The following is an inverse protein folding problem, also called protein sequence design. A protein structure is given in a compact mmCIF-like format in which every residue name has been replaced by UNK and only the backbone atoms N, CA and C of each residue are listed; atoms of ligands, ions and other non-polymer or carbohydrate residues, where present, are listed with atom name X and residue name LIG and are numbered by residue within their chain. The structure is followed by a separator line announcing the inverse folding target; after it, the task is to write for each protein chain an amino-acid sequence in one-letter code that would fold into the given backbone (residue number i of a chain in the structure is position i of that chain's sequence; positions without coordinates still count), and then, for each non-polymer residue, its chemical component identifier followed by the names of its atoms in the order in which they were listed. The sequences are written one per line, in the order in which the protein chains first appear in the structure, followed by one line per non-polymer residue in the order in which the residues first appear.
data_IF_663900689935
#
_entry.id   IF_663900689935
#
_cell.length_a   1.000
_cell.length_b   1.000
_cell.length_c   1.000
_cell.angle_alpha   90.00
_cell.angle_beta   90.00
_cell.angle_gamma   90.00
#
_symmetry.space_group_name_H-M   'P 1'
#
loop_
_entity.id
_entity.type
_entity.pdbx_description
1 polymer ?
#
# COMPACT_ATOMS: atom_id res chain seq x y z
N UNK A 1 31.94 39.88 -5.71
CA UNK A 1 31.87 39.20 -5.07
C UNK A 1 31.47 39.14 -3.92
N UNK A 2 32.04 40.09 -2.89
CA UNK A 2 31.40 40.19 -1.35
C UNK A 2 30.07 40.01 -0.85
N UNK A 3 29.04 40.27 -1.80
CA UNK A 3 27.43 39.98 -0.96
C UNK A 3 27.31 38.09 -1.56
N UNK A 4 27.25 37.73 -2.06
CA UNK A 4 27.31 36.11 -2.18
C UNK A 4 27.81 35.49 -1.20
N UNK A 5 29.07 35.99 -0.52
CA UNK A 5 29.83 35.41 0.44
C UNK A 5 29.01 35.83 1.57
N UNK A 6 28.15 36.87 2.13
CA UNK A 6 27.92 37.28 3.29
C UNK A 6 26.11 36.71 3.36
N UNK A 7 25.84 36.26 2.17
CA UNK A 7 24.80 35.90 2.03
C UNK A 7 24.74 34.19 2.20
N UNK A 8 26.00 33.58 1.79
CA UNK A 8 26.21 32.40 2.28
C UNK A 8 26.07 32.05 4.06
N UNK A 9 27.23 33.26 4.41
CA UNK A 9 27.24 32.72 5.93
C UNK A 9 25.83 32.94 6.31
N UNK A 10 24.88 34.20 6.29
CA UNK A 10 23.70 34.24 6.85
C UNK A 10 22.74 32.91 6.67
N UNK A 11 22.96 32.48 5.59
CA UNK A 11 21.98 31.32 5.65
C UNK A 11 22.76 30.16 6.43
N UNK A 12 23.89 29.69 6.12
CA UNK A 12 24.43 29.33 7.08
C UNK A 12 24.54 29.04 9.07
N UNK A 13 24.50 30.47 9.23
CA UNK A 13 24.13 30.77 10.22
C UNK A 13 22.94 30.14 10.81
N UNK A 14 22.40 31.14 9.96
CA UNK A 14 20.36 30.53 10.07
C UNK A 14 19.99 29.09 10.33
N UNK A 15 20.72 28.71 9.43
CA UNK A 15 20.46 26.88 9.42
C UNK A 15 21.05 26.42 10.74
N UNK A 16 22.34 26.71 10.86
CA UNK A 16 22.89 26.07 12.63
C UNK A 16 22.38 26.80 13.75
N UNK A 17 21.37 28.20 13.72
CA UNK A 17 21.02 28.61 14.49
C UNK A 17 19.34 27.32 14.77
N UNK A 18 18.47 27.17 13.25
CA UNK A 18 17.59 26.12 13.24
C UNK A 18 17.87 24.98 14.23
N UNK A 19 18.52 24.21 13.32
CA UNK A 19 19.28 22.51 13.96
C UNK A 19 19.19 22.98 15.51
N UNK A 20 20.06 24.08 16.07
CA UNK A 20 20.06 23.91 17.53
C UNK A 20 18.91 23.92 18.15
N UNK A 21 18.01 25.06 17.31
CA UNK A 21 16.51 24.87 17.47
C UNK A 21 15.69 23.77 18.25
N UNK A 22 15.93 22.89 16.65
CA UNK A 22 15.18 21.49 16.64
C UNK A 22 16.20 20.64 17.30
N UNK A 23 17.18 20.75 17.91
CA UNK A 23 17.46 19.39 18.49
C UNK A 23 17.14 20.00 20.25
N UNK A 24 17.15 21.34 20.71
CA UNK A 24 16.78 21.90 21.66
C UNK A 24 15.23 21.14 22.11
N UNK A 25 14.35 21.89 21.29
CA UNK A 25 13.04 21.18 21.58
C UNK A 25 12.89 19.72 21.62
N UNK A 26 13.37 19.38 20.49
CA UNK A 26 13.36 17.66 20.54
C UNK A 26 13.83 17.16 21.94
N UNK A 27 15.41 17.53 22.70
CA UNK A 27 16.03 16.61 23.54
C UNK A 27 15.40 16.89 25.00
N UNK A 28 15.08 18.74 24.84
CA UNK A 28 14.73 19.47 26.43
C UNK A 28 12.97 19.81 26.31
N UNK A 29 12.52 20.38 25.37
CA UNK A 29 11.05 20.26 25.42
C UNK A 29 10.42 19.43 24.96
N UNK A 30 9.19 19.11 25.36
CA UNK A 30 7.77 18.28 24.84
C UNK A 30 7.70 17.83 23.32
N UNK A 31 8.54 18.16 22.83
CA UNK A 31 8.63 18.25 21.46
C UNK A 31 7.71 19.60 20.79
N UNK A 32 7.53 20.72 20.88
CA UNK A 32 6.57 21.56 20.38
C UNK A 32 6.29 21.59 18.63
N UNK A 33 7.68 21.51 18.43
CA UNK A 33 7.98 21.23 16.80
C UNK A 33 6.83 19.93 16.26
N UNK A 34 7.04 18.89 16.56
CA UNK A 34 6.23 17.63 16.54
C UNK A 34 5.32 17.91 16.76
N UNK A 35 4.65 18.45 17.46
CA UNK A 35 3.29 18.73 17.97
C UNK A 35 2.38 19.98 16.80
N UNK A 36 3.17 20.57 16.43
CA UNK A 36 3.21 21.56 15.13
C UNK A 36 3.17 20.94 14.22
N UNK A 37 3.86 20.13 13.55
CA UNK A 37 3.67 18.95 12.81
C UNK A 37 3.14 18.05 12.46
N UNK A 38 2.67 17.75 13.56
CA UNK A 38 1.29 16.20 13.51
C UNK A 38 -0.03 17.29 13.48
N UNK A 39 -0.32 18.50 14.00
CA UNK A 39 -1.57 18.94 14.00
C UNK A 39 -1.47 19.90 12.44
N UNK A 40 -0.27 20.27 11.90
CA UNK A 40 -0.26 20.89 10.18
C UNK A 40 -0.66 19.33 9.57
N UNK A 41 -0.05 18.20 9.94
CA UNK A 41 -0.68 17.48 8.73
C UNK A 41 -1.85 16.73 9.38
N UNK A 42 -2.66 16.91 10.57
CA UNK A 42 -3.76 16.60 10.55
C UNK A 42 -4.71 17.74 9.95
N UNK A 43 -4.62 18.97 9.95
CA UNK A 43 -5.16 19.50 9.11
C UNK A 43 -5.23 19.85 7.75
N UNK A 44 -3.75 18.93 7.32
CA UNK A 44 -4.12 18.79 5.78
C UNK A 44 -4.61 17.34 5.10
N UNK A 45 -4.92 16.33 6.49
CA UNK A 45 -5.21 15.21 5.79
C UNK A 45 -6.20 14.63 4.80
N UNK A 46 -7.73 16.20 4.85
CA UNK A 46 -8.45 16.43 3.34
C UNK A 46 -7.67 15.97 2.09
N UNK A 47 -6.72 17.51 2.28
CA UNK A 47 -6.28 17.70 1.23
C UNK A 47 -5.05 16.42 0.68
N UNK A 48 -4.55 15.72 1.30
CA UNK A 48 -3.54 14.71 1.10
C UNK A 48 -4.60 13.57 0.40
N UNK A 49 -6.14 13.56 0.97
CA UNK A 49 -6.68 12.33 0.54
C UNK A 49 -7.35 12.77 -0.92
N UNK A 50 -7.55 14.33 -0.88
CA UNK A 50 -7.74 14.92 -2.47
C UNK A 50 -6.63 14.69 -3.57
N UNK A 51 -5.34 14.88 -2.86
CA UNK A 51 -4.09 14.24 -3.69
C UNK A 51 -4.01 13.23 -4.11
N UNK A 52 -4.31 12.35 -3.20
CA UNK A 52 -4.45 10.92 -3.74
C UNK A 52 -5.74 10.68 -4.44
N UNK A 53 -6.59 10.73 -4.38
CA UNK A 53 -7.95 10.07 -5.09
C UNK A 53 -7.86 11.07 -6.76
N UNK A 54 -7.34 12.53 -6.41
CA UNK A 54 -7.20 12.93 -7.96
C UNK A 54 -5.92 12.10 -8.60
N UNK A 55 -5.02 11.60 -8.01
CA UNK A 55 -3.64 11.09 -8.75
C UNK A 55 -4.46 9.73 -9.35
N UNK A 56 -4.80 8.74 -8.68
CA UNK A 56 -5.46 7.31 -8.98
C UNK A 56 -6.71 7.35 -9.93
N UNK A 57 -7.53 8.79 -9.94
CA UNK A 57 -8.93 8.83 -11.13
C UNK A 57 -8.09 9.70 -12.08
N UNK A 58 -6.75 10.09 -12.16
CA UNK A 58 -6.17 10.98 -13.84
C UNK A 58 -6.18 10.31 -14.77
N UNK A 59 -5.71 8.36 -14.67
CA UNK A 59 -6.21 7.49 -16.14
C UNK A 59 -7.31 7.20 -16.57
N UNK A 60 -8.11 7.61 -15.64
CA UNK A 60 -9.66 7.15 -16.08
C UNK A 60 -10.57 8.97 -16.45
N UNK A 61 -9.76 9.34 -15.87
CA UNK A 61 -10.43 11.39 -16.54
C UNK A 61 -9.57 11.38 -17.46
N UNK A 62 -8.60 10.93 -17.88
CA UNK A 62 -7.90 10.86 -19.50
C UNK A 62 -8.41 9.90 -20.40
N UNK A 63 -8.82 8.49 -19.85
CA UNK A 63 -9.66 7.71 -20.73
C UNK A 63 -10.71 8.47 -21.15
N UNK A 64 -11.29 9.19 -20.56
CA UNK A 64 -12.78 9.79 -21.10
C UNK A 64 -12.72 10.56 -21.93
N UNK A 65 -11.90 11.60 -21.15
CA UNK A 65 -11.35 12.55 -21.97
C UNK A 65 -11.46 12.31 -23.20
N UNK A 66 -10.40 11.21 -23.71
CA UNK A 66 -10.00 10.92 -25.37
C UNK A 66 -11.45 10.07 -25.73
N UNK A 67 -11.88 9.36 -25.00
CA UNK A 67 -13.34 8.49 -25.69
C UNK A 67 -14.29 10.27 -25.93
N UNK A 68 -14.63 10.76 -25.26
CA UNK A 68 -15.64 11.90 -25.60
C UNK A 68 -14.76 12.96 -26.69
N UNK A 69 -13.44 12.85 -26.73
CA UNK A 69 -12.90 13.74 -27.80
C UNK A 69 -13.41 12.54 -29.13
N UNK A 70 -13.18 11.89 -28.87
CA UNK A 70 -13.41 11.21 -30.35
C UNK A 70 -14.27 10.69 -30.90
N UNK A 71 -15.49 10.30 -29.67
CA UNK A 71 -16.78 10.48 -30.29
C UNK A 71 -17.98 11.37 -30.41
N UNK A 72 -17.95 12.56 -29.39
CA UNK A 72 -18.60 13.86 -29.50
C UNK A 72 -18.09 14.80 -30.42
N UNK A 73 -17.16 14.76 -30.49
CA UNK A 73 -16.60 16.31 -31.35
C UNK A 73 -16.86 17.53 -30.78
N UNK A 74 -16.86 17.67 -29.29
CA UNK A 74 -17.13 18.65 -28.48
C UNK A 74 -16.11 19.88 -28.61
N UNK A 75 -16.15 20.79 -29.20
CA UNK A 75 -14.77 21.79 -29.29
C UNK A 75 -14.29 22.85 -27.99
N UNK A 76 -15.49 22.39 -26.94
CA UNK A 76 -14.70 23.66 -25.48
C UNK A 76 -14.22 22.22 -25.21
N UNK A 77 -13.06 22.19 -25.21
CA UNK A 77 -11.94 21.55 -23.96
C UNK A 77 -12.21 21.70 -22.47
N UNK A 78 -12.83 22.33 -21.90
CA UNK A 78 -13.01 23.06 -20.47
C UNK A 78 -14.31 22.32 -19.80
N UNK A 79 -15.65 22.19 -21.31
CA UNK A 79 -16.90 21.54 -20.51
C UNK A 79 -16.40 19.75 -20.95
N UNK A 80 -15.83 19.64 -21.56
CA UNK A 80 -15.50 18.24 -21.81
C UNK A 80 -14.34 17.95 -20.77
N UNK A 81 -13.10 18.77 -19.89
CA UNK A 81 -12.78 17.90 -18.70
C UNK A 81 -13.57 17.86 -17.53
N UNK A 82 -14.73 18.94 -17.58
CA UNK A 82 -15.29 18.68 -16.52
C UNK A 82 -16.65 17.90 -16.77
N UNK A 83 -17.09 17.29 -17.59
CA UNK A 83 -17.93 16.28 -18.14
C UNK A 83 -17.19 14.74 -17.45
N UNK A 84 -15.86 14.70 -17.95
CA UNK A 84 -14.91 13.48 -17.93
C UNK A 84 -14.75 12.92 -16.45
N UNK A 85 -14.40 14.41 -15.40
CA UNK A 85 -14.07 14.54 -14.10
C UNK A 85 -15.60 13.93 -13.55
N UNK A 86 -16.49 14.67 -13.86
CA UNK A 86 -18.02 13.86 -13.59
C UNK A 86 -18.42 12.41 -13.58
N UNK A 87 -18.28 11.53 -14.84
CA UNK A 87 -18.03 10.53 -15.29
C UNK A 87 -17.74 9.89 -14.37
N UNK A 88 -16.50 10.16 -14.76
CA UNK A 88 -15.29 9.43 -13.46
C UNK A 88 -15.79 9.45 -12.40
N UNK A 89 -16.07 10.69 -11.78
CA UNK A 89 -16.76 10.16 -9.92
C UNK A 89 -17.77 9.66 -9.85
N UNK A 90 -19.32 9.56 -11.11
CA UNK A 90 -20.19 8.78 -10.88
C UNK A 90 -19.46 7.59 -10.88
N UNK A 91 -18.52 6.91 -11.79
CA UNK A 91 -18.24 5.57 -11.90
C UNK A 91 -18.01 5.33 -11.14
N UNK A 92 -16.93 5.89 -10.35
CA UNK A 92 -15.74 5.51 -8.82
C UNK A 92 -16.93 5.19 -7.81
N UNK A 93 -17.69 6.99 -7.48
CA UNK A 93 -19.01 6.39 -6.69
C UNK A 93 -19.71 5.28 -6.60
N UNK A 94 -20.80 5.29 -8.25
CA UNK A 94 -21.23 4.03 -8.22
C UNK A 94 -20.50 2.70 -7.85
N UNK A 95 -19.63 2.53 -8.22
CA UNK A 95 -18.59 1.48 -7.65
C UNK A 95 -18.00 0.87 -6.83
N UNK A 96 -18.05 2.15 -6.12
CA UNK A 96 -17.83 1.99 -4.10
C UNK A 96 -19.42 1.54 -3.78
N UNK A 97 -20.56 2.02 -4.23
CA UNK A 97 -21.84 1.49 -3.63
C UNK A 97 -21.89 0.68 -3.80
N UNK A 98 -22.32 0.34 -5.05
CA UNK A 98 -22.32 -1.17 -5.57
C UNK A 98 -21.04 -2.77 -4.73
N UNK A 99 -19.74 -2.03 -4.48
CA UNK A 99 -18.71 -3.10 -3.64
C UNK A 99 -19.55 -3.47 -2.14
N UNK A 100 -19.78 -1.86 -1.64
CA UNK A 100 -20.29 -2.05 0.18
C UNK A 100 -21.37 -2.58 -0.31
N UNK A 101 -22.34 -2.29 -0.70
CA UNK A 101 -23.89 -2.71 -0.98
C UNK A 101 -24.32 -4.16 -1.14
N UNK A 102 -22.92 -5.18 -1.72
CA UNK A 102 -23.13 -6.55 -1.73
C UNK A 102 -22.42 -6.83 -0.49
N UNK A 103 -21.14 -6.06 0.06
CA UNK A 103 -20.32 -6.98 0.72
C UNK A 103 -20.88 -6.54 2.19
N UNK A 104 -21.07 -5.54 2.61
CA UNK A 104 -21.44 -5.58 3.86
C UNK A 104 -22.30 -6.30 4.10
N UNK A 105 -23.74 -6.45 3.93
CA UNK A 105 -24.50 -7.57 4.09
C UNK A 105 -23.97 -9.12 4.31
N UNK A 106 -23.17 -9.35 2.81
CA UNK A 106 -22.64 -10.20 3.71
C UNK A 106 -21.57 -10.55 4.29
N UNK A 107 -20.53 -9.31 4.92
CA UNK A 107 -19.73 -9.38 6.05
C UNK A 107 -20.85 -9.64 7.01
N UNK A 108 -21.73 -9.32 7.27
CA UNK A 108 -22.42 -8.79 8.70
C UNK A 108 -22.93 -10.27 8.66
N UNK A 109 -23.65 -10.84 7.66
CA UNK A 109 -24.17 -12.18 8.05
C UNK A 109 -23.28 -13.16 8.35
N UNK A 110 -21.22 -13.30 7.65
CA UNK A 110 -20.59 -14.10 7.76
C UNK A 110 -20.39 -14.05 9.60
N UNK A 111 -20.30 -12.40 10.02
CA UNK A 111 -19.73 -12.43 11.30
C UNK A 111 -20.33 -12.93 12.30
N UNK A 112 -22.22 -12.44 11.67
CA UNK A 112 -23.34 -13.39 12.29
C UNK A 112 -23.19 -14.44 12.88
N UNK A 113 -23.02 -15.29 11.40
CA UNK A 113 -22.55 -16.94 12.06
C UNK A 113 -21.52 -17.30 12.65
N UNK A 114 -20.36 -16.51 12.50
CA UNK A 114 -19.55 -17.13 13.40
C UNK A 114 -19.37 -17.07 14.60
N UNK A 115 -20.09 -15.56 14.85
CA UNK A 115 -20.76 -15.81 16.45
C UNK A 115 -21.78 -16.42 16.69
N UNK A 116 -22.47 -16.94 16.60
CA UNK A 116 -23.62 -17.86 16.69
C UNK A 116 -22.66 -19.44 16.73
N UNK A 117 -21.90 -20.07 16.12
CA UNK A 117 -20.86 -21.17 16.21
C UNK A 117 -19.55 -20.71 17.57
N UNK A 118 -19.63 -19.66 17.74
CA UNK A 118 -18.02 -19.27 18.88
C UNK A 118 -17.83 -20.48 19.85
N UNK A 119 -19.38 -20.89 20.65
CA UNK A 119 -19.78 -21.71 21.70
C UNK A 119 -19.33 -23.41 21.22
N UNK A 120 -19.69 -23.60 19.61
CA UNK A 120 -19.04 -24.90 19.14
C UNK A 120 -18.02 -25.10 18.68
N UNK A 121 -17.11 -24.01 18.31
CA UNK A 121 -15.96 -23.60 18.06
C UNK A 121 -14.96 -24.13 19.57
N UNK A 122 -15.18 -23.17 20.21
CA UNK A 122 -14.87 -23.74 21.28
C UNK A 122 -14.88 -24.80 21.96
N UNK A 123 -16.10 -25.87 22.23
CA UNK A 123 -15.70 -27.18 22.34
C UNK A 123 -14.93 -27.78 21.48
N UNK A 124 -15.43 -27.67 20.21
CA UNK A 124 -14.18 -28.07 19.50
C UNK A 124 -12.76 -28.40 19.54
N UNK A 125 -12.33 -27.20 19.87
CA UNK A 125 -10.55 -26.69 20.49
C UNK A 125 -10.79 -26.98 21.68
N UNK A 126 -11.54 -27.07 22.47
CA UNK A 126 -11.11 -27.64 24.04
C UNK A 126 -11.05 -29.12 23.90
N UNK A 127 -12.09 -29.93 23.25
CA UNK A 127 -11.82 -30.91 22.50
C UNK A 127 -10.37 -31.41 21.98
N UNK A 128 -10.25 -30.80 20.81
CA UNK A 128 -9.01 -31.17 20.62
C UNK A 128 -7.66 -30.91 21.52
N UNK A 129 -7.71 -30.00 22.20
CA UNK A 129 -6.83 -29.94 23.16
C UNK A 129 -6.89 -30.54 24.38
N UNK A 130 -7.95 -31.26 24.80
CA UNK A 130 -7.78 -32.46 25.53
C UNK A 130 -7.46 -33.46 25.44
N UNK A 131 -7.59 -34.12 23.70
CA UNK A 131 -7.27 -34.93 23.28
C UNK A 131 -5.45 -35.19 22.73
N UNK A 132 -5.05 -33.99 22.81
CA UNK A 132 -3.42 -33.82 22.44
C UNK A 132 -2.72 -33.79 23.72
N UNK A 133 -3.11 -33.93 24.81
CA UNK A 133 -2.66 -33.35 26.58
C UNK A 133 -3.08 -34.90 27.36
N UNK A 134 -3.93 -35.69 26.83
CA UNK A 134 -4.27 -36.89 27.23
C UNK A 134 -3.52 -37.31 28.19
N UNK A 135 -2.00 -37.23 27.87
CA UNK A 135 -0.73 -38.22 28.77
C UNK A 135 -0.18 -37.30 29.88
N UNK A 136 -1.20 -36.15 30.17
CA UNK A 136 0.42 -35.09 30.89
C UNK A 136 -0.48 -34.16 31.60
N UNK A 137 -1.36 -34.63 32.77
CA UNK A 137 -2.37 -33.72 33.60
C UNK A 137 -1.43 -32.04 33.85
N UNK A 138 -0.52 -31.93 34.19
CA UNK A 138 -0.17 -30.69 34.81
C UNK A 138 -0.25 -29.33 33.41
N UNK A 139 -0.09 -30.31 32.52
CA UNK A 139 -0.10 -29.21 30.82
C UNK A 139 -1.26 -29.30 30.55
N UNK A 140 -2.16 -30.16 30.37
CA UNK A 140 -3.54 -29.93 30.10
C UNK A 140 -4.47 -29.05 31.08
N UNK A 141 -4.54 -28.72 32.44
CA UNK A 141 -5.07 -27.88 33.02
C UNK A 141 -4.78 -26.39 32.59
N UNK A 142 -2.80 -25.90 32.36
CA UNK A 142 -2.61 -24.51 32.39
C UNK A 142 -3.33 -24.47 30.58
N UNK A 143 -3.03 -25.01 29.47
CA UNK A 143 -3.36 -24.87 28.47
C UNK A 143 -5.17 -24.65 28.09
N UNK A 144 -5.51 -25.60 29.39
CA UNK A 144 -7.28 -25.36 29.00
C UNK A 144 -7.87 -24.21 29.62
N UNK A 145 -7.14 -23.80 30.92
CA UNK A 145 -7.40 -21.95 31.24
C UNK A 145 -6.99 -21.22 30.60
N UNK A 146 -6.06 -21.56 29.17
CA UNK A 146 -5.79 -20.18 28.83
C UNK A 146 -6.73 -20.05 27.82
N UNK A 147 -6.94 -21.64 27.07
CA UNK A 147 -7.91 -21.58 26.12
C UNK A 147 -9.95 -20.90 26.51
N UNK A 148 -10.08 -21.41 27.74
CA UNK A 148 -10.87 -20.56 28.39
C UNK A 148 -10.90 -19.04 28.94
N UNK A 149 -9.55 -18.74 28.85
CA UNK A 149 -9.72 -17.06 29.15
C UNK A 149 -9.31 -15.91 28.06
N UNK A 150 -8.68 -17.04 26.67
CA UNK A 150 -8.67 -16.64 25.66
C UNK A 150 -10.60 -16.23 24.57
N UNK A 151 -11.13 -17.49 24.99
CA UNK A 151 -12.29 -17.35 25.00
C UNK A 151 -13.75 -16.62 25.20
N UNK A 152 -13.14 -16.49 26.66
CA UNK A 152 -13.74 -15.44 27.53
C UNK A 152 -13.40 -13.65 27.19
N UNK A 153 -12.11 -13.42 26.59
CA UNK A 153 -11.93 -12.16 26.45
C UNK A 153 -12.23 -11.65 25.29
N UNK A 154 -12.12 -13.11 23.82
CA UNK A 154 -12.62 -12.67 23.16
C UNK A 154 -14.28 -12.52 22.62
N UNK A 155 -14.85 -13.25 23.52
CA UNK A 155 -16.55 -13.08 23.85
C UNK A 155 -16.56 -11.22 24.04
N UNK A 156 -15.91 -11.48 25.11
CA UNK A 156 -16.27 -10.37 25.35
C UNK A 156 -15.65 -8.46 24.39
N UNK A 157 -14.63 -8.51 23.67
CA UNK A 157 -14.26 -8.09 23.01
C UNK A 157 -15.14 -8.24 22.02
N UNK A 158 -15.65 -9.08 21.28
CA UNK A 158 -16.93 -9.22 20.39
C UNK A 158 -18.17 -8.56 20.69
N UNK A 159 -18.73 -8.62 21.68
CA UNK A 159 -19.78 -7.82 22.72
C UNK A 159 -19.62 -6.67 22.95
N UNK A 160 -18.75 -6.12 23.25
CA UNK A 160 -18.25 -5.02 23.36
C UNK A 160 -17.42 -3.87 22.17
N UNK A 161 -16.85 -4.67 21.64
CA UNK A 161 -16.12 -3.91 19.83
C UNK A 161 -17.36 -4.27 18.60
N UNK A 162 -17.24 -5.28 18.77
CA UNK A 162 -17.35 -5.81 16.89
C UNK A 162 -19.06 -5.76 16.89
N UNK A 163 -19.80 -6.12 17.65
CA UNK A 163 -21.26 -6.02 17.78
C UNK A 163 -21.83 -4.65 17.51
N UNK A 164 -21.38 -3.79 18.38
CA UNK A 164 -21.44 -2.32 18.41
C UNK A 164 -21.36 -1.53 17.33
N UNK A 165 -20.02 -1.47 16.74
CA UNK A 165 -19.20 -1.35 15.18
C UNK A 165 -19.77 -1.86 14.40
N UNK A 166 -20.19 -3.27 14.40
CA UNK A 166 -20.70 -3.64 13.00
C UNK A 166 -22.21 -3.00 12.49
N UNK A 167 -23.66 -2.65 14.53
CA UNK A 167 -24.39 -1.77 14.13
C UNK A 167 -24.65 -0.29 13.70
N UNK A 168 -22.89 0.46 14.05
CA UNK A 168 -23.21 1.25 13.95
C UNK A 168 -22.78 1.87 12.42
N UNK A 169 -21.91 0.40 11.53
CA UNK A 169 -21.40 0.36 10.42
C UNK A 169 -22.62 0.40 9.58
N UNK A 170 -23.86 -0.62 9.70
CA UNK A 170 -25.06 -1.07 9.47
C UNK A 170 -26.06 0.62 9.24
N UNK A 171 -26.02 1.01 10.66
CA UNK A 171 -27.03 2.12 10.82
C UNK A 171 -25.84 3.58 9.75
N UNK A 172 -24.82 3.17 9.94
CA UNK A 172 -24.03 4.24 8.93
C UNK A 172 -24.18 4.32 7.65
N UNK A 173 -24.38 2.80 6.90
CA UNK A 173 -24.65 2.65 5.67
C UNK A 173 -26.48 3.06 5.26
N UNK A 174 -27.73 2.48 6.19
CA UNK A 174 -28.85 2.51 6.05
C UNK A 174 -29.24 3.55 6.77
N UNK A 175 -29.27 4.40 7.66
CA UNK A 175 -29.62 5.76 8.10
C UNK A 175 -28.72 6.61 8.58
N UNK A 176 -27.15 6.66 8.41
CA UNK A 176 -26.23 7.35 8.58
C UNK A 176 -26.06 9.17 8.64
N UNK A 177 -26.54 9.73 9.50
CA UNK A 177 -26.03 11.42 9.66
C UNK A 177 -24.74 12.05 10.47
N UNK A 178 -24.54 11.13 11.22
CA UNK A 178 -23.80 11.74 12.20
C UNK A 178 -21.77 11.38 12.29
N UNK A 179 -21.50 9.92 12.72
CA UNK A 179 -20.39 9.64 12.83
C UNK A 179 -19.74 9.55 11.51
N UNK A 180 -21.27 9.68 10.34
CA UNK A 180 -20.46 9.71 8.71
C UNK A 180 -19.94 11.22 8.39
N UNK A 181 -20.44 12.09 9.41
CA UNK A 181 -20.02 13.69 8.96
C UNK A 181 -18.56 13.74 9.23
N UNK A 182 -18.24 13.30 10.49
CA UNK A 182 -16.60 13.72 10.39
C UNK A 182 -15.65 12.85 9.53
N UNK A 183 -16.03 11.90 9.16
CA UNK A 183 -15.44 11.22 7.91
C UNK A 183 -15.71 11.49 6.68
N UNK A 184 -16.88 11.68 6.50
CA UNK A 184 -17.76 12.55 5.47
C UNK A 184 -17.16 13.74 5.05
N UNK A 185 -17.10 14.28 6.02
CA UNK A 185 -16.38 16.20 5.74
C UNK A 185 -15.33 16.48 5.15
N UNK A 186 -14.14 15.52 5.90
CA UNK A 186 -13.09 14.81 5.55
C UNK A 186 -12.53 14.59 4.04
N UNK A 187 -13.69 13.22 3.85
CA UNK A 187 -14.00 12.89 2.34
C UNK A 187 -14.35 13.74 1.39
N UNK A 188 -15.38 14.34 1.93
CA UNK A 188 -16.28 15.38 1.04
C UNK A 188 -15.18 16.64 0.51
N UNK A 189 -14.48 17.36 1.25
CA UNK A 189 -13.40 18.16 1.13
C UNK A 189 -12.59 16.94 0.61
N UNK A 190 -11.56 16.22 0.58
CA UNK A 190 -11.05 15.26 -0.35
C UNK A 190 -11.33 15.05 -2.01
N UNK A 191 -12.44 15.23 -1.99
CA UNK A 191 -13.53 15.07 -2.99
C UNK A 191 -13.60 16.08 -3.74
N UNK A 192 -13.56 17.41 -3.61
CA UNK A 192 -14.02 18.39 -4.20
C UNK A 192 -12.11 19.21 -4.26
N UNK A 193 -11.60 19.02 -3.64
CA UNK A 193 -10.00 19.31 -3.93
C UNK A 193 -9.83 18.26 -5.18
N UNK A 194 -9.83 16.64 -5.09
CA UNK A 194 -9.79 16.10 -6.18
C UNK A 194 -10.03 16.53 -7.21
N UNK A 195 -11.30 17.27 -7.37
CA UNK A 195 -12.08 17.86 -8.47
C UNK A 195 -10.98 19.06 -8.87
N UNK A 196 -10.87 20.00 -8.40
CA UNK A 196 -10.17 20.89 -8.34
C UNK A 196 -8.71 20.72 -9.17
N UNK A 197 -7.91 19.83 -8.75
CA UNK A 197 -6.86 19.13 -9.17
C UNK A 197 -6.57 18.62 -10.39
N UNK A 198 -8.21 17.66 -10.30
CA UNK A 198 -8.43 17.16 -11.87
C UNK A 198 -8.45 18.09 -12.60
N UNK A 199 -9.08 19.00 -12.85
CA UNK A 199 -9.91 20.11 -13.15
C UNK A 199 -8.53 20.99 -13.61
N UNK A 200 -7.69 21.33 -13.11
CA UNK A 200 -6.68 22.42 -13.17
C UNK A 200 -5.01 21.54 -13.25
N UNK A 201 -5.23 19.99 -13.04
CA UNK A 201 -3.81 19.64 -13.58
C UNK A 201 -2.69 19.93 -14.56
N UNK A 202 -3.05 20.41 -15.65
CA UNK A 202 -2.13 21.34 -16.78
C UNK A 202 -1.52 22.72 -16.17
N UNK A 203 -2.57 23.55 -15.42
CA UNK A 203 -1.92 24.68 -14.56
C UNK A 203 -0.60 24.29 -13.51
N UNK A 204 -1.20 23.28 -12.35
CA UNK A 204 -0.61 22.71 -11.64
C UNK A 204 0.77 21.69 -12.05
N UNK A 205 0.64 21.19 -12.90
CA UNK A 205 2.09 21.03 -13.67
C UNK A 205 3.22 21.88 -14.18
N UNK A 206 2.13 23.02 -14.64
CA UNK A 206 3.25 24.33 -15.47
C UNK A 206 3.75 24.95 -14.39
N UNK A 207 2.93 25.09 -13.10
CA UNK A 207 3.58 26.32 -11.96
C UNK A 207 4.97 25.13 -11.48
N UNK A 208 4.59 24.09 -11.24
CA UNK A 208 5.71 22.78 -10.59
C UNK A 208 6.98 23.41 -11.46
N UNK A 209 6.69 22.93 -12.83
CA UNK A 209 7.68 23.27 -13.93
C UNK A 209 8.59 24.37 -13.81
N UNK A 210 7.54 26.06 -13.33
CA UNK A 210 7.98 27.15 -13.17
C UNK A 210 8.96 27.17 -12.21
N UNK A 211 8.37 27.01 -11.03
CA UNK A 211 8.92 26.85 -9.73
C UNK A 211 10.21 25.72 -9.22
N UNK A 212 10.38 24.60 -10.08
CA UNK A 212 11.43 24.23 -10.81
C UNK A 212 12.93 24.90 -11.36
N UNK A 213 12.04 25.64 -12.07
CA UNK A 213 13.04 26.46 -13.50
C UNK A 213 13.50 27.43 -12.49
N UNK A 214 12.75 28.44 -11.71
CA UNK A 214 13.14 28.97 -10.85
C UNK A 214 14.30 29.16 -9.88
N UNK A 215 14.37 27.35 -8.73
CA UNK A 215 14.96 27.36 -7.99
C UNK A 215 16.20 26.37 -8.54
N UNK A 216 15.92 25.94 -9.16
CA UNK A 216 17.26 25.22 -10.08
C UNK A 216 18.27 25.74 -10.88
N UNK A 217 19.35 25.99 -11.30
CA UNK A 217 19.96 26.40 -12.38
C UNK A 217 19.60 25.61 -13.69
N UNK A 218 19.93 26.43 -14.65
CA UNK A 218 19.64 26.03 -16.05
C UNK A 218 20.12 24.69 -16.94
N UNK A 219 21.69 24.20 -16.35
CA UNK A 219 22.13 22.83 -16.36
C UNK A 219 21.71 21.57 -15.69
N UNK A 220 20.84 22.07 -15.01
CA UNK A 220 20.00 21.19 -14.08
C UNK A 220 18.83 20.87 -13.82
N UNK A 221 17.82 21.65 -14.02
CA UNK A 221 16.83 21.72 -14.60
C UNK A 221 16.14 20.79 -15.41
N UNK A 222 17.25 20.32 -16.83
CA UNK A 222 16.63 18.83 -17.11
C UNK A 222 17.06 17.54 -16.47
N UNK A 223 17.84 17.49 -15.94
CA UNK A 223 17.97 16.51 -14.66
C UNK A 223 16.87 16.34 -13.33
N UNK A 224 16.47 17.30 -13.19
CA UNK A 224 15.64 17.78 -11.75
C UNK A 224 14.28 17.47 -12.72
N UNK A 225 13.76 17.74 -13.71
CA UNK A 225 12.68 17.16 -14.31
C UNK A 225 12.63 15.81 -14.91
N UNK A 226 13.94 15.40 -15.26
CA UNK A 226 13.91 13.89 -15.71
C UNK A 226 13.82 12.84 -14.50
N UNK A 227 14.18 13.18 -12.91
CA UNK A 227 13.99 12.83 -11.64
C UNK A 227 12.64 12.76 -11.56
N UNK A 228 12.00 14.21 -11.54
CA UNK A 228 10.93 14.26 -11.46
C UNK A 228 10.10 13.23 -12.21
N UNK A 229 9.55 12.82 -13.20
CA UNK A 229 8.93 11.88 -14.26
C UNK A 229 9.20 10.49 -13.63
N UNK A 230 10.44 10.28 -13.58
CA UNK A 230 10.90 8.87 -12.77
C UNK A 230 10.74 8.49 -11.65
N UNK A 231 10.50 9.36 -10.84
CA UNK A 231 9.54 9.04 -9.25
C UNK A 231 8.26 9.22 -9.58
N UNK A 232 7.52 9.65 -10.76
CA UNK A 232 5.91 9.67 -10.72
C UNK A 232 5.85 8.43 -11.12
N UNK A 233 6.78 7.80 -12.38
CA UNK A 233 6.86 6.73 -12.95
C UNK A 233 6.83 5.71 -11.58
N UNK A 234 7.50 5.29 -10.71
CA UNK A 234 8.18 4.18 -10.15
C UNK A 234 6.46 4.39 -8.96
N UNK A 235 6.61 5.82 -8.55
CA UNK A 235 5.26 5.50 -7.50
C UNK A 235 3.54 5.49 -7.86
N UNK A 236 3.47 5.24 -9.42
CA UNK A 236 2.10 6.14 -10.06
C UNK A 236 1.77 4.21 -10.52
N UNK A 237 3.30 3.61 -11.21
CA UNK A 237 3.30 2.16 -11.51
C UNK A 237 2.97 1.56 -10.42
N UNK A 238 3.99 1.52 -9.05
CA UNK A 238 3.53 1.08 -8.04
C UNK A 238 2.35 0.62 -7.43
N UNK A 239 1.56 2.12 -7.55
CA UNK A 239 0.75 2.36 -6.50
C UNK A 239 -1.11 1.60 -6.96
N UNK A 240 -1.11 1.90 -8.70
CA UNK A 240 -1.75 1.93 -9.52
C UNK A 240 -1.47 -0.19 -9.82
N UNK A 241 -0.33 -0.37 -10.21
CA UNK A 241 -0.37 -1.74 -10.31
C UNK A 241 -0.83 -2.93 -8.90
N UNK A 242 -0.54 -2.59 -8.10
CA UNK A 242 -0.55 -3.34 -6.46
C UNK A 242 -2.32 -3.09 -6.08
N UNK A 243 -2.55 -1.85 -6.34
CA UNK A 243 -4.07 -1.92 -5.90
C UNK A 243 -4.99 -2.98 -7.14
N UNK A 244 -4.51 -2.76 -8.25
CA UNK A 244 -4.95 -3.46 -9.53
C UNK A 244 -5.08 -4.77 -9.16
N UNK A 245 -3.87 -5.73 -8.76
CA UNK A 245 -3.39 -6.59 -8.24
C UNK A 245 -4.12 -7.08 -7.51
N UNK A 246 -4.27 -6.57 -6.33
CA UNK A 246 -4.82 -7.00 -4.64
C UNK A 246 -6.73 -7.36 -4.96
N UNK A 247 -7.21 -5.93 -6.13
CA UNK A 247 -8.51 -6.11 -6.25
C UNK A 247 -8.71 -7.22 -7.22
N UNK A 248 -8.02 -7.71 -8.23
CA UNK A 248 -7.81 -9.35 -9.04
C UNK A 248 -7.69 -10.15 -7.96
N UNK A 249 -6.61 -10.21 -7.08
CA UNK A 249 -6.65 -11.58 -6.17
C UNK A 249 -7.80 -11.53 -5.23
N UNK A 250 -8.17 -10.60 -4.84
CA UNK A 250 -9.69 -10.50 -4.18
C UNK A 250 -10.81 -10.68 -4.59
N UNK A 251 -10.89 -10.80 -5.78
CA UNK A 251 -12.20 -11.07 -6.50
C UNK A 251 -11.68 -12.85 -6.83
N UNK A 252 -10.89 -13.49 -7.48
CA UNK A 252 -10.36 -14.20 -8.00
C UNK A 252 -10.59 -15.50 -6.66
N UNK A 253 -10.30 -14.99 -4.90
CA UNK A 253 -10.40 -15.39 -4.20
C UNK A 253 -12.10 -15.98 -3.33
N UNK A 254 -12.77 -14.82 -3.94
CA UNK A 254 -14.31 -14.80 -3.30
C UNK A 254 -14.70 -15.50 -4.82
N UNK A 255 -14.17 -15.58 -6.00
CA UNK A 255 -15.13 -16.61 -7.17
C UNK A 255 -14.93 -18.41 -6.81
N UNK A 256 -13.44 -18.45 -6.40
CA UNK A 256 -12.96 -19.93 -6.25
C UNK A 256 -13.45 -20.32 -4.72
N UNK A 257 -13.63 -19.59 -3.65
CA UNK A 257 -14.00 -19.79 -2.41
C UNK A 257 -15.10 -20.26 -2.31
N UNK A 258 -16.54 -19.27 -3.36
CA UNK A 258 -17.61 -19.23 -3.54
C UNK A 258 -17.85 -20.88 -3.77
N UNK A 259 -16.94 -21.43 -5.26
CA UNK A 259 -17.70 -22.40 -6.18
C UNK A 259 -16.79 -23.74 -5.26
N UNK A 260 -15.88 -23.53 -4.21
CA UNK A 260 -15.41 -24.59 -3.66
C UNK A 260 -16.23 -24.55 -2.09
N UNK A 261 -17.17 -23.79 -2.26
CA UNK A 261 -18.54 -23.58 -0.79
C UNK A 261 -17.55 -23.39 0.28
N UNK A 262 -16.64 -22.80 0.22
CA UNK A 262 -15.59 -22.39 1.82
C UNK A 262 -16.86 -21.62 2.80
N UNK A 263 -16.61 -21.35 4.23
CA UNK A 263 -17.14 -20.75 4.87
C UNK A 263 -16.28 -19.67 5.01
N UNK A 264 -17.22 -18.78 5.50
CA UNK A 264 -17.00 -17.40 5.82
C UNK A 264 -16.39 -16.63 4.19
N UNK A 265 -16.70 -16.72 3.18
CA UNK A 265 -16.21 -16.58 1.50
C UNK A 265 -16.06 -15.26 1.47
N UNK A 266 -17.14 -14.54 1.71
CA UNK A 266 -17.17 -12.75 1.42
C UNK A 266 -15.65 -12.29 2.17
N UNK A 267 -15.82 -12.91 4.12
CA UNK A 267 -14.56 -12.85 4.95
C UNK A 267 -13.38 -12.66 4.22
N UNK A 268 -13.05 -13.95 4.32
CA UNK A 268 -11.81 -14.37 3.70
C UNK A 268 -11.56 -13.53 2.38
N UNK A 269 -12.25 -13.26 1.43
CA UNK A 269 -11.75 -12.70 0.20
C UNK A 269 -11.39 -11.33 0.32
N UNK A 270 -12.29 -10.40 1.19
CA UNK A 270 -11.93 -9.24 1.62
C UNK A 270 -10.23 -9.26 2.54
N UNK A 271 -9.83 -10.17 3.26
CA UNK A 271 -9.05 -9.95 4.31
C UNK A 271 -7.93 -10.88 3.18
N UNK A 272 -8.18 -11.51 2.52
CA UNK A 272 -7.06 -11.90 1.31
C UNK A 272 -6.51 -10.68 0.30
N UNK A 273 -7.49 -10.50 -0.22
CA UNK A 273 -7.82 -8.71 -1.27
C UNK A 273 -6.80 -7.30 -0.79
N UNK A 274 -7.54 -7.17 0.48
CA UNK A 274 -6.94 -5.94 1.15
C UNK A 274 -5.39 -6.09 1.62
N UNK A 275 -5.50 -7.34 2.65
CA UNK A 275 -3.61 -7.46 2.89
C UNK A 275 -3.06 -7.88 2.28
N UNK A 276 -3.44 -8.17 0.58
CA UNK A 276 -2.35 -8.28 -0.39
C UNK A 276 -1.82 -6.99 -1.17
N UNK A 277 -2.37 -5.84 -0.40
CA UNK A 277 -1.97 -4.81 -1.05
C UNK A 277 -0.56 -4.29 0.02
N UNK A 278 -0.54 -5.07 0.88
CA UNK A 278 1.25 -5.29 1.83
C UNK A 278 1.94 -6.16 0.72
N UNK A 279 3.19 -5.83 0.19
CA UNK A 279 3.60 -6.76 -0.31
C UNK A 279 4.71 -7.83 0.42
N UNK A 280 5.07 -8.86 0.03
CA UNK A 280 5.16 -9.91 0.34
C UNK A 280 4.53 -10.41 1.92
N UNK A 281 4.55 -9.57 2.92
CA UNK A 281 3.41 -10.36 3.89
C UNK A 281 1.74 -10.31 3.51
N UNK A 282 1.56 -9.52 2.73
CA UNK A 282 -0.27 -9.25 2.75
C UNK A 282 -0.37 -10.82 2.19
N UNK A 283 -0.02 -11.44 1.86
CA UNK A 283 -0.63 -13.01 1.51
C UNK A 283 -0.68 -13.88 2.72
N UNK A 284 0.11 -14.01 3.34
CA UNK A 284 0.43 -14.55 4.88
C UNK A 284 -0.55 -13.74 5.81
N UNK A 285 -0.54 -12.73 5.55
CA UNK A 285 -1.49 -11.76 6.76
C UNK A 285 -3.16 -12.36 6.59
N UNK A 286 -3.55 -12.46 5.63
CA UNK A 286 -4.61 -12.74 4.80
C UNK A 286 -5.20 -14.38 4.92
N UNK A 287 -3.99 -15.33 4.39
CA UNK A 287 -4.74 -16.70 4.42
C UNK A 287 -4.06 -17.32 5.60
N UNK A 288 -3.18 -17.05 6.66
CA UNK A 288 -3.09 -17.58 8.13
C UNK A 288 -4.63 -17.30 8.93
N UNK A 289 -5.34 -15.84 9.26
CA UNK A 289 -6.63 -16.17 9.79
C UNK A 289 -7.57 -16.98 9.54
N UNK A 290 -7.85 -16.91 7.53
CA UNK A 290 -8.63 -16.98 6.87
C UNK A 290 -8.48 -19.19 6.90
N UNK A 291 -7.36 -19.17 7.13
CA UNK A 291 -7.39 -20.89 7.09
C UNK A 291 -7.56 -21.11 8.92
N UNK A 292 -7.40 -20.37 9.74
CA UNK A 292 -7.86 -20.80 10.92
C UNK A 292 -9.68 -20.87 10.92
N UNK A 293 -10.19 -19.65 10.62
CA UNK A 293 -11.31 -19.97 10.62
C UNK A 293 -12.20 -20.52 9.80
N UNK A 294 -11.27 -21.35 9.17
CA UNK A 294 -12.41 -22.33 7.95
C UNK A 294 -12.01 -23.90 8.56
N UNK A 295 -10.71 -23.97 9.39
CA UNK A 295 -10.08 -24.84 9.94
C UNK A 295 -11.02 -25.25 11.10
N UNK A 296 -11.75 -24.55 11.92
CA UNK A 296 -12.54 -24.51 13.07
C UNK A 296 -13.75 -25.00 12.72
N UNK A 297 -14.58 -24.76 11.47
CA UNK A 297 -15.50 -25.49 11.12
C UNK A 297 -15.10 -26.99 10.25
N UNK A 298 -13.89 -27.48 9.27
CA UNK A 298 -14.18 -28.24 8.89
C UNK A 298 -12.55 -28.28 8.66
N UNK A 299 -11.39 -29.38 9.26
CA UNK A 299 -10.36 -29.59 8.77
C UNK A 299 -9.60 -30.08 7.33
N UNK A 300 -10.74 -31.01 6.80
CA UNK A 300 -10.69 -31.25 5.22
C UNK A 300 -10.66 -29.89 4.49
N UNK A 301 -11.79 -29.10 4.80
CA UNK A 301 -12.34 -28.12 3.83
C UNK A 301 -10.73 -26.34 4.19
N UNK A 302 -10.33 -26.68 5.13
CA UNK A 302 -8.76 -25.88 5.22
C UNK A 302 -7.57 -26.64 4.78
N UNK A 303 -7.82 -27.90 4.65
CA UNK A 303 -6.71 -28.60 3.87
C UNK A 303 -6.35 -27.98 2.22
N UNK A 304 -7.65 -27.63 1.75
CA UNK A 304 -8.52 -27.57 0.37
C UNK A 304 -7.80 -26.09 0.16
N UNK A 305 -7.81 -24.81 1.17
CA UNK A 305 -8.18 -23.76 1.10
C UNK A 305 -6.38 -23.46 0.92
N UNK A 306 -5.79 -24.54 2.09
CA UNK A 306 -4.31 -24.41 1.97
C UNK A 306 -3.95 -24.42 0.60
N UNK A 307 -4.18 -25.22 -0.16
CA UNK A 307 -3.72 -25.92 -1.42
C UNK A 307 -3.88 -24.56 -2.57
N UNK A 308 -5.43 -24.43 -2.28
CA UNK A 308 -5.71 -23.14 -3.19
C UNK A 308 -5.01 -21.88 -2.74
N UNK A 309 -5.27 -21.57 -1.53
CA UNK A 309 -4.29 -19.88 -1.64
C UNK A 309 -2.70 -19.72 -1.61
N UNK A 310 -1.92 -21.09 -2.01
CA UNK A 310 -0.48 -21.30 -2.19
C UNK A 310 -0.77 -21.33 -3.93
N UNK A 311 -1.66 -22.08 -4.54
CA UNK A 311 -1.83 -21.80 -6.10
C UNK A 311 -2.09 -20.48 -6.56
N UNK A 312 -2.89 -19.99 -5.70
CA UNK A 312 -3.12 -18.08 -5.80
C UNK A 312 -1.89 -17.68 -5.63
N UNK A 313 -0.80 -17.64 -4.39
CA UNK A 313 -0.11 -16.90 -4.67
C UNK A 313 1.35 -17.18 -5.46
N UNK A 314 0.96 -18.18 -6.06
CA UNK A 314 2.22 -18.49 -7.47
C UNK A 314 1.34 -17.88 -8.75
N UNK A 315 0.22 -17.97 -8.64
CA UNK A 315 -0.38 -17.23 -9.80
C UNK A 315 0.19 -15.82 -9.82
N UNK A 316 -0.19 -14.72 -8.55
CA UNK A 316 0.06 -14.03 -8.23
C UNK A 316 1.61 -13.53 -8.42
N UNK A 317 2.43 -14.13 -7.55
CA UNK A 317 3.72 -13.71 -8.11
C UNK A 317 4.53 -14.07 -9.55
N UNK A 318 4.17 -15.07 -10.11
CA UNK A 318 4.53 -15.43 -11.25
C UNK A 318 4.30 -14.82 -12.49
N UNK A 319 2.58 -14.58 -12.44
CA UNK A 319 1.86 -14.28 -13.59
C UNK A 319 1.36 -12.93 -13.59
N UNK A 320 0.46 -12.50 -12.29
CA UNK A 320 -0.03 -11.47 -12.27
C UNK A 320 1.00 -10.29 -12.02
N UNK A 321 1.62 -10.61 -11.06
CA UNK A 321 2.56 -9.63 -10.34
C UNK A 321 3.36 -9.27 -11.50
N UNK A 322 4.53 -9.37 -12.06
CA UNK A 322 5.22 -9.54 -13.59
C UNK A 322 4.21 -8.98 -14.36
N UNK A 323 3.08 -9.25 -14.62
CA UNK A 323 2.36 -8.60 -16.04
C UNK A 323 1.41 -7.23 -15.38
N UNK A 324 1.41 -7.32 -13.95
CA UNK A 324 0.57 -5.76 -13.59
C UNK A 324 1.50 -4.64 -13.35
N UNK A 325 2.36 -5.33 -12.39
CA UNK A 325 3.88 -4.40 -11.89
C UNK A 325 5.22 -4.06 -12.53
N UNK A 326 5.11 -5.22 -13.57
CA UNK A 326 6.20 -4.83 -14.65
C UNK A 326 8.11 -4.82 -13.19
N UNK A 327 8.93 -4.39 -14.53
CA UNK A 327 9.86 -3.80 -13.92
C UNK A 327 9.75 -2.70 -13.36
N UNK A 328 8.62 -2.17 -12.62
CA UNK A 328 8.09 -0.70 -12.54
C UNK A 328 9.22 -0.27 -11.22
N UNK A 329 9.66 -1.01 -10.46
CA UNK A 329 10.38 -0.59 -8.80
C UNK A 329 11.60 -0.95 -9.07
N UNK A 330 12.67 -1.65 -10.21
CA UNK A 330 13.71 -1.81 -10.00
C UNK A 330 14.36 -2.01 -8.76
N UNK A 331 13.87 -2.07 -7.57
CA UNK A 331 14.78 -2.74 -6.56
C UNK A 331 14.75 -4.13 -5.81
N UNK A 332 16.21 -4.52 -5.94
CA UNK A 332 16.00 -6.11 -5.07
C UNK A 332 15.21 -6.45 -4.05
N UNK A 333 14.42 -7.78 -4.17
CA UNK A 333 13.59 -8.59 -2.65
C UNK A 333 14.07 -7.70 -1.49
N UNK A 334 15.13 -8.01 -1.37
CA UNK A 334 16.12 -7.12 -0.01
C UNK A 334 15.28 -6.24 0.20
N UNK A 335 15.46 -4.60 -0.55
CA UNK A 335 14.95 -3.39 -0.55
C UNK A 335 13.70 -3.24 -0.25
N UNK A 336 12.86 -4.20 -0.73
CA UNK A 336 11.52 -3.92 -0.66
C UNK A 336 10.95 -4.41 0.93
N UNK A 337 11.47 -5.62 1.36
CA UNK A 337 11.91 -5.92 3.20
C UNK A 337 11.93 -5.17 3.94
N UNK A 338 13.50 -4.11 3.49
CA UNK A 338 13.62 -3.04 4.17
C UNK A 338 12.61 -1.88 4.05
N UNK A 339 12.37 -1.47 3.38
CA UNK A 339 11.12 -0.14 3.03
C UNK A 339 9.59 -0.60 3.57
N UNK A 340 9.39 -2.07 3.78
CA UNK A 340 8.19 -2.06 4.40
C UNK A 340 8.51 -2.09 5.78
N UNK A 341 9.74 -2.33 6.68
CA UNK A 341 9.82 -2.57 7.83
C UNK A 341 10.03 -1.13 8.49
N UNK A 342 11.01 -0.26 7.41
CA UNK A 342 10.88 1.06 7.57
C UNK A 342 9.78 1.78 7.55
N UNK A 343 9.10 1.83 6.51
CA UNK A 343 7.51 2.53 6.36
C UNK A 343 6.73 2.00 7.43
N UNK A 344 6.24 0.70 7.54
CA UNK A 344 5.71 0.46 8.96
C UNK A 344 5.76 0.82 9.90
N UNK A 345 7.35 1.19 10.59
CA UNK A 345 7.60 1.77 11.65
C UNK A 345 6.94 3.44 11.77
N UNK A 346 7.07 4.12 10.46
CA UNK A 346 6.71 5.64 10.43
C UNK A 346 5.25 5.50 10.29
N UNK A 347 4.79 4.99 9.80
CA UNK A 347 3.25 5.13 9.31
C UNK A 347 2.43 3.72 8.92
N UNK A 348 2.84 3.01 9.89
CA UNK A 348 1.95 1.69 10.01
C UNK A 348 1.88 0.74 8.86
N UNK A 349 0.31 0.26 8.62
CA UNK A 349 0.35 -0.35 7.33
C UNK A 349 0.18 0.38 5.95
N UNK A 350 -0.51 2.08 5.95
CA UNK A 350 -0.08 2.49 4.87
C UNK A 350 1.38 3.24 4.36
N UNK A 351 2.13 2.96 5.73
CA UNK A 351 3.58 3.08 5.52
C UNK A 351 4.21 1.61 4.91
N UNK A 352 3.63 1.24 5.16
CA UNK A 352 4.64 -0.77 4.33
C UNK A 352 4.03 -0.37 3.22
N UNK A 353 3.18 0.02 2.74
CA UNK A 353 2.51 0.20 0.99
C UNK A 353 2.82 1.01 0.70
N UNK A 354 3.39 2.38 1.36
CA UNK A 354 4.04 3.64 1.10
C UNK A 354 5.09 3.44 0.65
N UNK A 355 6.12 2.87 1.90
CA UNK A 355 7.36 2.37 2.05
C UNK A 355 8.01 2.71 0.93
N UNK A 356 8.00 1.51 -0.17
CA UNK A 356 8.51 0.38 -1.31
C UNK A 356 8.21 1.46 -2.51
N UNK A 357 7.35 2.03 -2.92
CA UNK A 357 7.79 3.13 -3.99
C UNK A 357 8.62 4.11 -3.50
N UNK A 358 8.41 4.99 -2.34
CA UNK A 358 9.34 5.87 -1.79
C UNK A 358 10.93 5.67 -1.84
N UNK A 359 11.30 4.34 -1.10
CA UNK A 359 12.42 3.91 -1.39
C UNK A 359 13.05 3.71 -2.62
N UNK A 360 12.03 2.98 -3.54
CA UNK A 360 12.68 2.65 -5.17
C UNK A 360 13.03 4.30 -5.49
N UNK A 361 12.03 5.51 -5.45
CA UNK A 361 12.49 6.66 -5.63
C UNK A 361 13.43 7.06 -5.12
N UNK A 362 13.78 6.56 -3.69
CA UNK A 362 15.36 7.35 -3.00
C UNK A 362 16.53 6.58 -3.77
N UNK A 363 16.33 5.40 -3.78
CA UNK A 363 17.51 4.36 -5.02
C UNK A 363 17.52 4.81 -5.90
N UNK A 364 16.73 5.16 -6.74
CA UNK A 364 16.86 5.73 -8.19
C UNK A 364 17.54 6.79 -8.33
N UNK A 365 17.39 8.10 -7.61
CA UNK A 365 18.11 9.27 -6.84
C UNK A 365 19.33 9.24 -6.88
N UNK A 366 19.47 8.43 -5.44
CA UNK A 366 21.17 7.99 -4.94
C UNK A 366 22.01 7.37 -6.28
N UNK A 367 21.08 6.46 -7.18
CA UNK A 367 22.04 5.35 -8.13
C UNK A 367 22.17 6.71 -8.96
N UNK A 368 21.43 7.26 -9.65
CA UNK A 368 21.52 8.63 -10.66
C UNK A 368 23.00 9.29 -10.27
N UNK A 369 22.96 9.85 -8.81
CA UNK A 369 23.87 10.32 -8.45
C UNK A 369 25.41 9.97 -8.30
N UNK A 370 25.27 8.74 -8.23
CA UNK A 370 26.57 7.71 -8.36
C UNK A 370 26.96 7.75 -9.21
N UNK A 371 25.95 7.27 -10.62
CA UNK A 371 26.68 7.43 -11.88
C UNK A 371 26.84 8.43 -12.58
N UNK A 372 26.38 9.62 -11.88
CA UNK A 372 26.75 11.06 -12.02
C UNK A 372 28.17 11.48 -12.11
N UNK A 373 28.72 10.50 -10.62
CA UNK A 373 29.75 11.04 -10.08
C UNK A 373 31.11 10.36 -10.80
N UNK A 374 30.71 9.28 -11.05
CA UNK A 374 31.49 8.00 -11.63
C UNK A 374 31.94 8.52 -13.04
N UNK A 375 30.84 8.96 -13.69
CA UNK A 375 31.02 9.63 -15.11
C UNK A 375 32.02 10.86 -15.07
N UNK A 376 32.48 11.84 -13.96
CA UNK A 376 32.67 12.70 -13.47
C UNK A 376 34.47 12.37 -13.33
N UNK A 377 34.52 11.33 -12.77
CA UNK A 377 35.70 10.83 -12.40
C UNK A 377 36.33 9.72 -13.89
N UNK A 378 35.71 9.84 -14.93
CA UNK A 378 36.14 9.15 -15.92
C UNK A 378 36.08 7.48 -16.28
N UNK A 379 35.34 6.95 -14.80
CA UNK A 379 35.27 5.47 -14.68
C UNK A 379 33.70 4.82 -15.21
N UNK A 380 34.13 4.38 -16.87
CA UNK A 380 32.90 4.20 -17.25
C UNK A 380 32.60 2.18 -17.71
N UNK A 381 33.37 1.82 -17.50
CA UNK A 381 33.76 0.56 -17.13
C UNK A 381 33.05 0.10 -15.67
N UNK A 382 31.79 -0.73 -15.64
CA UNK A 382 31.19 -1.77 -14.54
C UNK A 382 31.84 -2.82 -14.40
N UNK A 383 32.86 -3.44 -15.14
CA UNK A 383 33.68 -4.43 -14.88
C UNK A 383 34.47 -3.76 -13.72
N UNK A 384 35.04 -2.87 -13.18
CA UNK A 384 35.49 -2.33 -11.78
C UNK A 384 34.77 -2.96 -10.60
N UNK A 385 33.44 -2.88 -10.69
CA UNK A 385 32.60 -3.51 -9.37
C UNK A 385 31.87 -4.53 -10.08
N UNK A 386 32.53 -5.26 -11.24
CA UNK A 386 31.81 -6.47 -10.30
C UNK A 386 32.05 -7.67 -9.56
N UNK A 387 31.37 -8.51 -9.33
CA UNK A 387 31.96 -9.13 -7.93
C UNK A 387 32.86 -10.15 -8.69
N UNK A 388 34.00 -10.05 -7.72
CA UNK A 388 35.08 -10.69 -7.96
C UNK A 388 34.79 -12.19 -8.17
N UNK A 389 34.44 -12.74 -9.20
CA UNK A 389 34.21 -14.31 -9.07
C UNK A 389 35.59 -15.18 -8.81
N UNK A 390 34.85 -16.00 -7.50
CA UNK A 390 36.13 -16.55 -7.04
C UNK A 390 36.77 -17.80 -7.93
N UNK A 391 38.50 -17.06 -8.21
CA UNK A 391 38.76 -17.97 -8.75
C UNK A 391 39.34 -19.36 -8.28
N UNK A 392 37.79 -20.12 -7.94
CA UNK A 392 38.15 -21.70 -7.92
C UNK A 392 38.15 -22.33 -9.23
N UNK A 393 39.19 -22.49 -9.88
CA UNK A 393 39.76 -23.81 -10.07
C UNK A 393 38.98 -24.51 -11.46
N UNK A 394 38.94 -24.08 -12.63
CA UNK A 394 39.34 -25.19 -14.12
C UNK A 394 40.24 -24.51 -14.65
N UNK A 395 41.49 -24.81 -14.94
CA UNK A 395 42.45 -24.39 -16.01
C UNK A 395 42.27 -25.53 -16.53
N UNK A 396 41.82 -24.82 -17.61
CA UNK A 396 41.64 -25.72 -19.33
C UNK A 396 42.68 -25.59 -19.71
N UNK A 397 43.51 -26.40 -19.87
CA UNK A 397 44.97 -26.21 -20.46
C UNK A 397 44.25 -25.91 -22.03
N UNK A 398 44.65 -25.07 -23.01
CA UNK A 398 44.44 -25.07 -24.22
C UNK A 398 44.69 -26.07 -25.21
N UNK A 399 44.41 -27.06 -25.67
CA UNK A 399 44.88 -28.42 -26.64
C UNK A 399 45.21 -27.75 -27.34
N UNK A 400 46.50 -28.07 -28.07
CA UNK A 400 47.25 -27.70 -28.71
C UNK A 400 46.66 -27.83 -30.20
N UNK A 401 47.22 -26.95 -31.63
CA UNK A 401 46.92 -27.84 -32.59
C UNK A 401 48.14 -28.42 -32.85
N UNK A 402 47.58 -29.58 -33.60
CA UNK A 402 48.32 -30.26 -34.15
C UNK A 402 48.15 -30.21 -35.99
N UNK A 403 48.76 -29.58 -36.51
CA UNK A 403 48.66 -29.91 -37.79
C UNK A 403 49.67 -30.85 -38.18
N UNK A 404 48.31 -32.12 -39.60
CA UNK A 404 49.28 -32.13 -40.23
C UNK A 404 47.52 -32.71 -41.26
#
# INVERSE_FOLDING_TARGET
MKQKTYLHWGVTITAAACAILVFYDTFFQDGVLFIFIEKLFGILKPVLYGLAMAYLLTPIVDFFDRLLRDRLGVKRAGLMRCLSILVTWLLALGLVYLLFSILIPELVASVSLLFSNLESYYRTIYTWVTQLVEDNPYISERVLTLVRDYYNELVDWVKNTVIPGAQVAIVAVTGGVLSVLVFAKDLLVGIVVSVYILARKETFGLHTRKLLYSLVSAPHYERALRATREADRIFSGFVRGKLLDSLIIGILCFIVCSILKFPYTPIIAVFVGVTNVIPIFGPFLGAIPSAFLILLVSPRQCLYFIIFIIALQQFDGNILGPKILGETVGISSFWIVVAILVGGGFGGVLGMFLGVPVFACIHSAVSFLCESSLRKKGVTDDTIFAPRRSLTGTTTTPKGENHE
#
